data_IF_861079330877
#
_entry.id   IF_861079330877
#
_cell.length_a   1.000
_cell.length_b   1.000
_cell.length_c   1.000
_cell.angle_alpha   90.00
_cell.angle_beta   90.00
_cell.angle_gamma   90.00
#
_symmetry.space_group_name_H-M   'P 1'
#
loop_
_entity.id
_entity.type
_entity.pdbx_description
1 polymer ?
#
# COMPACT_ATOMS: atom_id res chain seq x y z
N UNK A 1 -34.76 -53.62 10.04
CA UNK A 1 -33.38 -52.79 10.25
C UNK A 1 -32.98 -52.41 9.63
N UNK A 2 -33.79 -50.61 10.05
CA UNK A 2 -33.10 -49.63 8.91
C UNK A 2 -33.18 -48.71 9.88
N UNK A 3 -31.54 -48.18 10.10
CA UNK A 3 -31.09 -47.08 10.65
C UNK A 3 -32.18 -45.81 9.95
N UNK A 4 -32.58 -45.12 10.74
CA UNK A 4 -33.17 -43.91 10.57
C UNK A 4 -31.85 -43.23 11.18
N UNK A 5 -31.29 -42.41 10.75
CA UNK A 5 -29.82 -41.12 10.95
C UNK A 5 -31.29 -40.42 10.97
N UNK A 6 -31.67 -39.92 12.42
CA UNK A 6 -32.26 -38.69 12.70
C UNK A 6 -31.14 -37.65 12.36
N UNK A 7 -31.53 -37.28 11.45
CA UNK A 7 -30.48 -35.36 11.02
C UNK A 7 -31.21 -35.11 12.35
N UNK A 8 -30.01 -34.57 13.19
CA UNK A 8 -30.51 -33.43 14.41
C UNK A 8 -30.36 -32.12 13.89
N UNK A 9 -31.35 -31.71 13.27
CA UNK A 9 -31.73 -30.23 13.58
C UNK A 9 -30.60 -29.82 14.17
N UNK A 10 -28.95 -29.03 14.08
CA UNK A 10 -28.86 -27.98 15.04
C UNK A 10 -29.40 -27.00 14.68
N UNK A 11 -30.24 -26.70 16.10
CA UNK A 11 -30.73 -25.56 16.27
C UNK A 11 -29.73 -24.45 16.55
N UNK A 12 -30.37 -23.64 15.49
CA UNK A 12 -29.39 -22.39 14.99
C UNK A 12 -29.48 -21.43 15.76
N UNK A 13 -29.03 -20.81 17.09
CA UNK A 13 -29.61 -20.08 17.82
C UNK A 13 -29.46 -18.70 17.20
N UNK A 14 -30.05 -17.95 17.02
CA UNK A 14 -29.93 -16.66 16.29
C UNK A 14 -29.53 -15.81 17.14
N UNK A 15 -28.56 -14.95 16.90
CA UNK A 15 -27.30 -13.84 17.78
C UNK A 15 -28.94 -12.83 17.92
N UNK A 16 -29.30 -13.02 19.39
CA UNK A 16 -30.47 -12.17 19.99
C UNK A 16 -29.58 -11.44 21.48
N UNK A 17 -29.79 -10.18 21.53
CA UNK A 17 -28.90 -9.61 22.80
C UNK A 17 -29.95 -8.43 23.15
N UNK A 18 -30.25 -8.62 24.23
CA UNK A 18 -30.99 -7.52 25.09
C UNK A 18 -30.47 -6.28 25.34
N UNK A 19 -31.04 -5.26 24.78
CA UNK A 19 -31.02 -3.61 24.30
C UNK A 19 -31.27 -2.88 25.83
N UNK A 20 -30.62 -2.43 26.93
CA UNK A 20 -31.28 -2.50 28.00
C UNK A 20 -31.86 -0.78 28.05
N UNK A 21 -31.15 0.06 27.00
CA UNK A 21 -30.95 1.53 26.84
C UNK A 21 -31.28 1.29 25.08
N UNK A 22 -32.43 1.69 24.28
CA UNK A 22 -32.35 2.17 22.81
C UNK A 22 -32.02 3.97 22.19
N UNK A 23 -32.02 4.47 23.15
CA UNK A 23 -31.63 5.92 23.19
C UNK A 23 -29.68 6.11 22.90
N UNK A 24 -29.33 5.20 24.47
CA UNK A 24 -28.05 5.04 24.08
C UNK A 24 -27.04 4.42 22.83
N UNK A 25 -28.18 3.12 22.30
CA UNK A 25 -28.09 2.44 21.40
C UNK A 25 -27.63 3.24 19.92
N UNK A 26 -29.03 4.53 19.77
CA UNK A 26 -28.93 5.49 18.64
C UNK A 26 -27.63 6.71 18.95
N UNK A 27 -27.53 7.10 20.31
CA UNK A 27 -26.48 7.87 20.16
C UNK A 27 -24.83 7.01 19.76
N UNK A 28 -24.66 5.68 20.49
CA UNK A 28 -23.82 5.31 19.73
C UNK A 28 -23.63 4.53 18.26
N UNK A 29 -24.79 4.68 17.38
CA UNK A 29 -24.15 4.43 16.02
C UNK A 29 -24.32 6.05 15.57
N UNK A 30 -24.67 6.96 16.02
CA UNK A 30 -24.87 8.56 15.78
C UNK A 30 -22.89 8.39 15.69
N UNK A 31 -22.32 8.57 16.97
CA UNK A 31 -21.11 8.65 17.30
C UNK A 31 -19.96 7.95 16.15
N UNK A 32 -20.19 6.36 16.07
CA UNK A 32 -20.05 5.48 14.71
C UNK A 32 -20.34 5.86 13.48
N UNK A 33 -21.24 6.56 12.70
CA UNK A 33 -21.51 6.66 11.75
C UNK A 33 -20.33 7.89 11.49
N UNK A 34 -20.71 9.37 12.89
CA UNK A 34 -19.86 10.82 12.67
C UNK A 34 -18.25 10.25 12.44
N UNK A 35 -17.66 9.68 13.10
CA UNK A 35 -16.04 8.62 13.09
C UNK A 35 -16.09 8.37 11.46
N UNK A 36 -16.87 7.16 11.15
CA UNK A 36 -16.92 6.83 10.02
C UNK A 36 -16.83 7.62 8.27
N UNK A 37 -17.78 8.89 8.50
CA UNK A 37 -17.97 9.98 7.58
C UNK A 37 -16.56 10.81 7.79
N UNK A 38 -15.91 11.32 8.67
CA UNK A 38 -14.96 11.89 9.03
C UNK A 38 -13.77 11.01 8.40
N UNK A 39 -13.69 9.55 8.31
CA UNK A 39 -12.50 8.57 8.17
C UNK A 39 -12.60 8.60 6.02
N UNK A 40 -13.90 7.96 5.79
CA UNK A 40 -14.24 8.66 4.62
C UNK A 40 -13.73 10.01 4.09
N UNK A 41 -14.45 10.75 4.53
CA UNK A 41 -13.86 12.23 4.18
C UNK A 41 -12.10 12.78 4.17
N UNK A 42 -11.49 11.93 5.17
CA UNK A 42 -10.27 12.49 5.18
C UNK A 42 -9.17 11.55 4.21
N UNK A 43 -9.76 10.53 4.11
CA UNK A 43 -9.03 9.55 2.85
C UNK A 43 -9.10 10.53 1.93
N UNK A 44 -10.33 10.76 0.88
CA UNK A 44 -10.35 11.17 -0.19
C UNK A 44 -10.11 12.84 -0.18
N UNK A 45 -10.03 13.35 0.98
CA UNK A 45 -9.31 14.66 0.92
C UNK A 45 -7.36 14.45 0.65
N UNK A 46 -7.03 13.54 1.28
CA UNK A 46 -5.63 13.08 1.71
C UNK A 46 -5.37 12.31 -0.28
N UNK A 47 -5.88 11.73 -0.54
CA UNK A 47 -5.92 10.83 -1.90
C UNK A 47 -5.55 11.66 -2.79
N UNK A 48 -6.82 13.00 -2.52
CA UNK A 48 -6.84 13.51 -3.94
C UNK A 48 -5.54 14.55 -4.14
N UNK A 49 -5.01 14.07 -5.46
CA UNK A 49 -3.87 15.15 -6.12
C UNK A 49 -4.18 16.41 -6.26
N UNK A 50 -3.96 17.21 -4.78
CA UNK A 50 -4.05 18.56 -5.53
C UNK A 50 -2.94 19.29 -6.04
N UNK A 51 -3.56 19.70 -7.68
CA UNK A 51 -2.93 20.43 -8.36
C UNK A 51 -2.48 21.87 -7.96
N UNK A 52 -1.84 22.24 -7.74
CA UNK A 52 -1.58 24.04 -7.26
C UNK A 52 -1.95 23.98 -5.55
N UNK A 53 -1.58 23.73 -4.55
CA UNK A 53 -1.29 24.28 -3.24
C UNK A 53 0.48 24.67 -3.31
N UNK A 54 0.73 26.15 -3.42
CA UNK A 54 2.44 26.36 -2.65
C UNK A 54 2.49 25.52 -1.76
N UNK A 55 3.77 25.12 -1.85
CA UNK A 55 4.05 24.43 -1.04
C UNK A 55 4.69 25.52 -0.27
N UNK A 56 4.42 25.34 1.25
CA UNK A 56 4.65 26.16 2.34
C UNK A 56 5.84 25.51 2.98
N UNK A 57 7.07 26.35 2.83
CA UNK A 57 8.16 25.84 3.05
C UNK A 57 8.42 25.64 4.83
N UNK A 58 7.96 24.34 5.14
CA UNK A 58 8.38 24.16 6.68
C UNK A 58 9.59 23.90 6.85
N UNK A 59 9.97 24.42 7.75
CA UNK A 59 11.42 24.40 8.66
C UNK A 59 11.69 22.83 9.15
N UNK A 60 13.41 22.38 9.22
CA UNK A 60 13.69 21.44 9.82
C UNK A 60 12.63 21.05 11.04
N UNK A 61 12.84 22.23 12.16
CA UNK A 61 12.36 22.25 13.22
C UNK A 61 10.87 22.03 13.48
N UNK A 62 10.01 22.57 12.12
CA UNK A 62 8.67 22.52 12.53
C UNK A 62 8.57 21.19 12.12
N UNK A 63 8.96 20.27 11.62
CA UNK A 63 8.94 19.14 10.63
C UNK A 63 9.12 18.05 11.90
N UNK A 64 10.31 18.37 12.74
CA UNK A 64 10.40 17.58 13.21
C UNK A 64 9.35 17.41 14.60
N UNK A 65 8.74 18.72 15.13
CA UNK A 65 7.65 19.16 15.87
C UNK A 65 6.39 18.45 15.76
N UNK A 66 6.16 18.30 13.98
CA UNK A 66 5.25 17.91 13.44
C UNK A 66 5.22 16.19 13.10
N UNK A 67 6.03 15.69 13.67
CA UNK A 67 6.32 14.01 13.31
C UNK A 67 6.09 14.02 14.75
N UNK A 68 6.85 14.50 16.03
CA UNK A 68 6.99 14.33 17.06
C UNK A 68 5.35 14.43 17.78
N UNK A 69 4.64 15.20 17.26
CA UNK A 69 2.94 14.72 17.42
C UNK A 69 2.53 14.21 16.99
N UNK A 70 2.39 13.14 15.62
CA UNK A 70 2.20 12.11 14.93
C UNK A 70 2.75 10.90 16.05
N UNK A 71 3.64 11.07 16.41
CA UNK A 71 4.08 10.06 16.93
C UNK A 71 3.37 9.71 18.67
N UNK A 72 3.74 10.68 19.37
CA UNK A 72 2.60 10.94 20.34
C UNK A 72 0.96 10.15 20.20
N UNK A 73 0.39 10.92 19.20
CA UNK A 73 -0.98 10.58 18.48
C UNK A 73 -0.93 8.77 18.68
N UNK A 74 -0.54 8.10 18.17
CA UNK A 74 0.06 6.95 17.77
C UNK A 74 0.79 6.25 19.03
N UNK A 75 1.24 6.59 19.17
CA UNK A 75 2.10 6.10 21.17
C UNK A 75 0.41 6.03 21.90
N UNK A 76 -0.59 7.17 21.72
CA UNK A 76 -1.86 6.32 22.44
C UNK A 76 -1.97 5.55 21.62
N UNK A 77 -2.25 4.40 21.46
CA UNK A 77 -2.53 3.82 20.52
C UNK A 77 -4.44 3.75 19.58
N UNK A 78 -4.53 4.13 18.16
CA UNK A 78 -6.19 3.86 17.96
C UNK A 78 -6.15 2.66 18.38
N UNK A 79 -5.18 1.33 18.23
CA UNK A 79 -5.75 -0.03 18.38
C UNK A 79 -6.11 -0.36 19.55
N UNK A 80 -5.95 -0.03 20.43
CA UNK A 80 -5.91 0.03 21.57
C UNK A 80 -7.25 0.17 22.15
N UNK A 81 -7.74 1.53 21.62
CA UNK A 81 -9.21 1.95 21.91
C UNK A 81 -10.27 1.04 20.90
N UNK A 82 -9.52 0.24 19.42
CA UNK A 82 -10.17 -0.66 18.79
C UNK A 82 -10.43 -1.77 19.56
N UNK A 83 -9.80 -2.42 20.69
CA UNK A 83 -9.31 -3.38 21.15
C UNK A 83 -11.26 -3.30 22.62
N UNK A 84 -10.68 -1.66 23.24
CA UNK A 84 -11.68 -1.88 23.48
C UNK A 84 -13.41 -1.60 23.34
N UNK A 85 -13.54 -1.34 21.85
CA UNK A 85 -14.72 -1.90 21.31
C UNK A 85 -14.86 -3.18 21.21
N UNK A 86 -14.10 -4.02 20.97
CA UNK A 86 -14.47 -5.35 20.86
C UNK A 86 -14.41 -6.00 21.97
N UNK A 87 -13.98 -5.60 23.25
CA UNK A 87 -14.72 -5.91 24.45
C UNK A 87 -16.03 -6.08 24.90
N UNK A 88 -16.40 -4.36 24.30
CA UNK A 88 -18.00 -4.37 24.24
C UNK A 88 -18.46 -5.40 23.40
N UNK A 89 -18.25 -5.46 22.25
CA UNK A 89 -18.79 -6.60 21.03
C UNK A 89 -18.48 -7.94 21.61
N UNK A 90 -17.61 -8.50 22.69
CA UNK A 90 -17.58 -9.71 23.50
C UNK A 90 -18.72 -9.74 24.15
N UNK A 91 -18.41 -8.74 25.44
CA UNK A 91 -19.87 -8.94 26.54
C UNK A 91 -21.13 -9.25 25.87
N UNK A 92 -21.55 -8.42 24.57
CA UNK A 92 -22.73 -8.70 23.70
C UNK A 92 -22.99 -9.90 23.31
N UNK A 93 -22.08 -10.56 22.76
CA UNK A 93 -22.06 -12.01 22.14
C UNK A 93 -22.09 -13.08 23.12
N UNK A 94 -21.31 -12.89 24.05
CA UNK A 94 -21.33 -13.97 25.43
C UNK A 94 -21.93 -14.01 26.67
N UNK A 95 -22.48 -12.94 26.97
CA UNK A 95 -23.42 -12.26 28.07
C UNK A 95 -24.81 -11.92 27.78
N UNK A 96 -25.01 -11.64 26.08
CA UNK A 96 -26.34 -11.79 25.39
C UNK A 96 -27.17 -10.51 25.96
N UNK A 97 -25.74 -8.86 26.72
CA UNK A 97 -26.78 -7.99 27.16
C UNK A 97 -25.66 -7.14 27.00
N UNK A 98 -26.45 -5.87 26.22
CA UNK A 98 -25.67 -4.72 26.37
C UNK A 98 -26.34 -3.33 27.33
N UNK A 99 -25.48 -3.29 28.47
CA UNK A 99 -25.84 -1.79 29.58
C UNK A 99 -25.72 -0.83 29.19
N UNK A 100 -26.49 0.18 29.89
CA UNK A 100 -26.09 1.41 29.35
C UNK A 100 -24.47 2.09 29.36
N UNK A 101 -24.04 1.56 30.67
CA UNK A 101 -22.86 2.22 30.84
C UNK A 101 -21.51 1.55 30.06
N UNK A 102 -21.75 0.59 29.07
CA UNK A 102 -20.96 0.36 28.40
C UNK A 102 -21.04 0.73 27.05
N UNK A 103 -22.55 0.83 26.65
CA UNK A 103 -22.56 1.88 25.43
C UNK A 103 -21.98 3.22 25.35
N UNK A 104 -22.17 4.07 26.64
CA UNK A 104 -21.84 5.03 27.36
C UNK A 104 -20.22 5.41 27.00
N UNK A 105 -19.48 4.05 27.59
CA UNK A 105 -17.81 3.68 27.42
C UNK A 105 -17.39 3.70 25.95
N UNK A 106 -18.85 2.91 25.18
CA UNK A 106 -18.15 2.64 23.20
C UNK A 106 -18.34 4.17 23.34
N UNK A 107 -19.46 4.57 23.51
CA UNK A 107 -19.61 6.59 23.03
C UNK A 107 -18.05 7.28 22.76
N UNK A 108 -17.62 7.33 24.62
CA UNK A 108 -16.32 7.68 24.76
C UNK A 108 -15.01 7.11 23.52
N UNK A 109 -14.75 5.96 23.76
CA UNK A 109 -13.86 5.40 22.93
C UNK A 109 -14.36 5.85 21.38
N UNK A 110 -15.27 6.29 20.67
CA UNK A 110 -15.75 6.36 19.86
C UNK A 110 -15.22 8.09 19.17
N UNK A 111 -15.41 8.93 20.36
CA UNK A 111 -15.17 10.26 20.39
C UNK A 111 -13.38 10.13 20.47
N UNK A 112 -12.78 10.10 21.46
CA UNK A 112 -11.52 9.73 21.76
C UNK A 112 -10.50 9.11 20.53
N UNK A 113 -11.24 8.53 19.62
CA UNK A 113 -10.87 8.10 18.12
C UNK A 113 -11.00 8.81 17.18
N UNK A 114 -12.10 9.91 17.45
CA UNK A 114 -12.68 10.95 16.11
C UNK A 114 -11.44 12.13 16.78
N UNK A 115 -10.88 12.39 18.01
CA UNK A 115 -10.28 13.15 18.08
C UNK A 115 -9.05 13.15 18.01
N UNK A 116 -8.05 11.72 18.07
CA UNK A 116 -7.07 11.20 16.98
C UNK A 116 -7.08 11.41 15.71
N UNK A 117 -7.87 11.29 15.35
CA UNK A 117 -7.92 11.49 13.51
C UNK A 117 -8.12 12.71 13.04
N UNK A 118 -8.85 13.97 13.64
CA UNK A 118 -8.93 15.10 13.21
C UNK A 118 -7.39 15.47 13.69
N UNK A 119 -6.94 15.07 14.65
CA UNK A 119 -5.59 15.52 15.24
C UNK A 119 -4.44 15.26 14.28
N UNK A 120 -4.47 14.00 13.84
CA UNK A 120 -3.30 13.29 12.73
C UNK A 120 -4.06 14.10 11.08
N UNK A 121 -4.77 14.33 11.12
CA UNK A 121 -5.36 14.99 9.75
C UNK A 121 -5.03 16.28 9.63
N UNK A 122 -4.71 17.15 11.21
CA UNK A 122 -3.99 18.33 11.25
C UNK A 122 -3.23 18.69 11.42
N UNK A 123 -2.29 17.58 11.60
CA UNK A 123 -0.70 17.53 11.23
C UNK A 123 -0.36 17.32 10.40
N UNK A 124 -1.01 16.55 9.03
CA UNK A 124 -0.28 15.90 7.60
C UNK A 124 -0.78 16.72 7.10
N UNK A 125 -1.99 17.63 7.08
CA UNK A 125 -2.10 19.11 6.34
C UNK A 125 -1.39 20.24 5.85
N UNK A 126 -0.37 19.65 7.17
CA UNK A 126 0.71 20.52 7.51
C UNK A 126 1.80 19.76 6.31
N UNK A 127 1.83 18.74 6.50
CA UNK A 127 3.31 17.77 5.49
C UNK A 127 2.86 17.80 3.73
N UNK A 128 1.15 18.44 3.61
CA UNK A 128 0.98 17.65 2.21
C UNK A 128 1.67 18.14 0.96
N UNK A 129 2.06 17.37 0.23
CA UNK A 129 3.45 17.54 -1.07
C UNK A 129 2.03 17.80 -2.38
N UNK A 130 2.32 18.54 -3.22
CA UNK A 130 1.60 18.32 -4.06
C UNK A 130 1.79 18.20 -5.50
N UNK A 131 2.32 17.17 -5.57
CA UNK A 131 1.95 16.02 -6.34
C UNK A 131 2.92 14.58 -5.62
N UNK A 132 2.09 13.55 -5.84
CA UNK A 132 2.34 12.24 -5.63
C UNK A 132 3.46 11.58 -6.92
N UNK A 133 4.28 11.93 -8.16
CA UNK A 133 4.65 11.40 -9.03
C UNK A 133 6.05 11.96 -9.44
N UNK A 134 6.23 12.83 -8.95
CA UNK A 134 7.68 13.29 -9.06
C UNK A 134 7.42 14.45 -7.59
N UNK A 135 8.88 13.25 -7.06
CA UNK A 135 9.06 13.76 -5.50
C UNK A 135 10.20 14.41 -5.24
N UNK A 136 10.89 15.05 -6.39
CA UNK A 136 11.93 15.92 -6.12
C UNK A 136 12.32 17.14 -7.33
N UNK A 137 12.22 18.42 -7.64
CA UNK A 137 12.66 19.25 -8.84
C UNK A 137 14.57 18.82 -8.54
N UNK A 138 15.00 19.23 -9.80
CA UNK A 138 16.44 19.13 -10.01
C UNK A 138 17.14 20.04 -9.28
N UNK A 139 16.60 21.26 -8.94
CA UNK A 139 16.86 21.67 -7.51
C UNK A 139 17.15 21.99 -6.17
N UNK A 140 16.63 21.37 -5.71
CA UNK A 140 16.15 21.37 -4.38
C UNK A 140 17.62 20.00 -3.74
N UNK A 141 18.18 20.98 -2.51
CA UNK A 141 18.85 20.38 -1.71
C UNK A 141 18.57 18.84 -1.17
N UNK A 142 19.72 17.78 -0.94
CA UNK A 142 19.27 16.61 -0.43
C UNK A 142 18.72 16.38 0.83
N UNK A 143 18.78 17.60 1.82
CA UNK A 143 17.52 17.47 3.20
C UNK A 143 16.06 18.13 2.86
N UNK A 144 15.65 18.98 2.09
CA UNK A 144 14.83 19.27 1.91
C UNK A 144 13.79 18.28 0.72
N UNK A 145 14.44 17.55 -0.10
CA UNK A 145 13.86 16.22 -1.06
C UNK A 145 13.43 15.38 0.07
N UNK A 146 14.56 14.97 1.27
CA UNK A 146 14.21 13.37 1.72
C UNK A 146 12.95 14.08 2.59
N UNK A 147 12.59 15.37 3.25
CA UNK A 147 12.20 15.61 3.99
C UNK A 147 10.30 15.53 3.31
N UNK A 148 10.48 16.23 2.11
CA UNK A 148 9.02 15.93 1.04
C UNK A 148 9.18 14.36 0.90
N UNK A 149 9.72 13.73 0.54
CA UNK A 149 9.83 11.99 0.34
C UNK A 149 8.95 11.31 1.58
N UNK A 150 9.59 12.03 2.83
CA UNK A 150 9.21 11.45 3.83
C UNK A 150 8.06 11.75 4.26
N UNK A 151 7.14 13.25 3.77
CA UNK A 151 6.19 13.90 4.17
C UNK A 151 5.26 13.20 3.22
N UNK A 152 5.14 13.24 2.19
CA UNK A 152 4.24 12.15 1.20
C UNK A 152 4.24 10.56 1.66
N UNK A 153 5.41 10.12 1.77
CA UNK A 153 5.04 8.75 2.22
C UNK A 153 4.38 8.68 3.60
N UNK A 154 4.46 9.51 4.84
CA UNK A 154 3.85 9.40 6.05
C UNK A 154 2.15 9.88 5.74
N UNK A 155 2.15 10.44 4.90
CA UNK A 155 0.29 10.72 4.07
C UNK A 155 0.07 9.63 3.72
N UNK A 156 0.85 9.06 2.65
CA UNK A 156 0.20 7.86 2.49
C UNK A 156 0.09 6.38 3.74
N UNK A 157 0.86 6.32 4.29
CA UNK A 157 0.87 5.46 5.53
C UNK A 157 -0.34 5.68 6.32
N UNK A 158 -0.34 7.00 6.77
CA UNK A 158 -1.56 7.61 7.38
C UNK A 158 -3.03 7.28 6.70
N UNK A 159 -3.23 7.48 5.43
CA UNK A 159 -4.52 7.08 4.44
C UNK A 159 -4.37 5.56 5.16
N UNK A 160 -3.58 4.71 4.53
CA UNK A 160 -3.52 2.98 4.49
C UNK A 160 -4.15 3.05 6.12
N UNK A 161 -3.86 3.44 7.08
CA UNK A 161 -3.95 3.57 8.43
C UNK A 161 -5.33 3.69 8.87
N UNK A 162 -6.08 4.87 8.29
CA UNK A 162 -7.29 5.65 8.53
C UNK A 162 -7.92 4.49 7.54
N UNK A 163 -8.02 3.89 6.51
CA UNK A 163 -8.98 3.12 5.87
C UNK A 163 -8.53 1.50 6.51
N UNK A 164 -7.86 1.31 7.46
CA UNK A 164 -7.65 0.07 8.04
C UNK A 164 -8.56 0.31 9.14
N UNK A 165 -8.57 1.49 9.95
CA UNK A 165 -9.86 1.72 10.92
C UNK A 165 -11.09 1.82 10.32
N UNK A 166 -11.14 2.47 9.11
CA UNK A 166 -12.81 2.21 8.74
C UNK A 166 -13.23 0.66 8.47
N UNK A 167 -12.36 0.08 7.80
CA UNK A 167 -12.30 -1.49 7.16
C UNK A 167 -12.90 -2.39 9.19
N UNK A 168 -12.18 -1.77 10.40
CA UNK A 168 -12.04 -2.68 11.32
C UNK A 168 -13.72 -1.54 12.38
N UNK A 169 -14.08 -0.55 11.82
CA UNK A 169 -15.60 -0.08 12.72
C UNK A 169 -16.41 -0.82 12.01
N UNK A 170 -16.43 -0.93 10.18
CA UNK A 170 -17.74 -1.56 9.55
C UNK A 170 -17.73 -2.75 10.27
N UNK A 171 -16.86 -3.64 10.34
CA UNK A 171 -16.46 -4.87 11.02
C UNK A 171 -17.62 -4.94 12.11
N UNK A 172 -17.12 -3.94 13.20
CA UNK A 172 -17.40 -3.22 14.30
C UNK A 172 -19.01 -3.36 14.58
N UNK A 173 -19.24 -2.56 13.47
CA UNK A 173 -20.69 -2.11 13.35
C UNK A 173 -21.77 -3.56 12.84
N UNK A 174 -21.30 -4.62 11.66
CA UNK A 174 -21.98 -5.62 11.44
C UNK A 174 -21.88 -6.57 12.54
N UNK A 175 -21.20 -6.49 13.45
CA UNK A 175 -21.36 -7.14 15.10
C UNK A 175 -22.25 -6.99 16.11
N UNK A 176 -22.94 -5.43 15.31
CA UNK A 176 -23.91 -5.08 16.29
C UNK A 176 -25.25 -5.90 16.77
N UNK A 177 -26.07 -6.38 17.41
CA UNK A 177 -26.95 -6.91 17.00
C UNK A 177 -28.43 -5.71 16.82
N UNK A 178 -28.15 -4.86 15.63
CA UNK A 178 -29.50 -4.19 15.32
C UNK A 178 -30.53 -4.59 15.48
N UNK A 179 -31.56 -4.50 15.99
CA UNK A 179 -33.23 -5.06 15.52
C UNK A 179 -33.42 -4.96 14.17
N UNK A 180 -33.82 -5.85 13.63
CA UNK A 180 -34.42 -5.61 12.46
C UNK A 180 -33.22 -6.05 11.02
N UNK A 181 -31.75 -6.28 11.38
CA UNK A 181 -30.54 -6.34 10.39
C UNK A 181 -30.11 -8.12 10.91
N UNK A 182 -30.91 -8.69 11.34
CA UNK A 182 -31.22 -10.10 11.44
C UNK A 182 -30.54 -11.38 10.46
N UNK A 183 -29.19 -11.84 10.42
CA UNK A 183 -28.27 -12.44 9.51
C UNK A 183 -27.53 -12.93 9.85
N UNK A 184 -27.11 -13.20 11.47
CA UNK A 184 -26.25 -14.07 12.02
C UNK A 184 -26.43 -14.71 13.03
N UNK A 185 -25.59 -16.08 13.05
CA UNK A 185 -26.00 -16.86 14.22
C UNK A 185 -24.79 -16.88 15.30
N UNK A 186 -24.95 -17.17 16.33
CA UNK A 186 -24.00 -16.81 17.78
C UNK A 186 -22.86 -17.29 16.74
N UNK A 187 -22.99 -18.75 16.79
CA UNK A 187 -21.51 -19.06 16.25
C UNK A 187 -20.58 -18.24 15.06
N UNK A 188 -21.93 -17.68 14.31
CA UNK A 188 -20.77 -16.82 13.06
C UNK A 188 -20.42 -15.41 14.18
N UNK A 189 -20.93 -14.46 14.92
CA UNK A 189 -20.65 -13.86 15.25
C UNK A 189 -19.61 -13.85 16.41
N UNK A 190 -19.57 -15.07 17.23
CA UNK A 190 -18.08 -15.63 17.57
C UNK A 190 -17.13 -15.15 16.93
N UNK A 191 -16.87 -16.09 15.66
CA UNK A 191 -16.00 -16.49 14.72
C UNK A 191 -15.52 -15.00 14.08
N UNK A 192 -16.33 -14.27 13.72
CA UNK A 192 -15.85 -12.78 12.97
C UNK A 192 -15.32 -11.90 14.33
N UNK A 193 -15.92 -11.71 15.80
CA UNK A 193 -15.49 -11.28 16.56
C UNK A 193 -13.70 -11.73 16.74
N UNK A 194 -13.43 -13.07 16.14
CA UNK A 194 -12.00 -13.44 16.61
C UNK A 194 -11.12 -13.08 15.92
N UNK A 195 -11.86 -13.28 14.00
CA UNK A 195 -10.96 -12.53 13.16
C UNK A 195 -10.43 -10.95 13.58
N UNK A 196 -11.63 -10.04 14.07
CA UNK A 196 -11.38 -8.85 14.43
C UNK A 196 -10.59 -8.51 15.59
N UNK A 197 -10.50 -9.21 16.06
CA UNK A 197 -9.64 -9.00 17.11
C UNK A 197 -7.99 -9.45 16.63
N UNK A 198 -7.61 -10.32 15.63
CA UNK A 198 -6.21 -10.72 14.97
C UNK A 198 -6.28 -9.59 14.29
N UNK A 199 -7.13 -9.14 13.33
CA UNK A 199 -6.87 -7.70 12.20
C UNK A 199 -6.50 -6.85 13.35
N UNK A 200 -7.02 -6.27 14.87
CA UNK A 200 -6.53 -5.06 15.40
C UNK A 200 -5.09 -5.57 15.72
N UNK A 201 -5.05 -6.96 16.28
CA UNK A 201 -3.23 -6.60 16.37
C UNK A 201 -2.55 -6.77 15.47
N UNK A 202 -3.10 -7.04 14.43
CA UNK A 202 -1.96 -6.45 13.11
C UNK A 202 -1.85 -5.40 12.58
N UNK A 203 -2.87 -4.63 12.97
CA UNK A 203 -2.58 -3.34 12.93
C UNK A 203 -2.33 -2.46 13.93
N UNK A 204 -2.15 -2.91 15.23
CA UNK A 204 -0.90 -2.56 16.17
C UNK A 204 0.72 -2.32 15.82
N UNK A 205 0.91 -3.25 14.93
CA UNK A 205 2.07 -3.47 14.31
C UNK A 205 2.31 -2.47 13.10
N UNK A 206 1.50 -1.80 12.77
CA UNK A 206 1.12 -0.84 11.68
C UNK A 206 1.91 0.26 12.10
N UNK A 207 0.85 0.51 13.29
CA UNK A 207 1.29 1.60 14.41
C UNK A 207 2.80 2.12 14.56
N UNK A 208 3.12 1.11 15.22
CA UNK A 208 4.51 0.65 15.96
C UNK A 208 5.27 1.04 14.77
N UNK A 209 5.45 0.37 13.09
CA UNK A 209 5.85 0.42 11.89
C UNK A 209 6.17 1.67 11.41
N UNK A 210 5.25 2.57 11.50
CA UNK A 210 4.75 4.30 10.75
C UNK A 210 5.52 4.77 12.09
N UNK A 211 5.63 4.61 13.93
CA UNK A 211 6.41 4.96 14.42
C UNK A 211 8.23 5.02 14.16
N UNK A 212 8.08 3.37 13.81
CA UNK A 212 9.85 3.38 13.55
C UNK A 212 9.95 4.25 12.52
N UNK A 213 9.41 4.10 11.35
CA UNK A 213 9.33 4.55 10.01
C UNK A 213 10.19 6.48 10.11
N UNK A 214 10.13 7.04 10.85
CA UNK A 214 10.40 8.21 11.37
C UNK A 214 11.53 8.27 11.28
N UNK A 215 11.92 7.22 12.16
CA UNK A 215 13.22 7.03 12.21
C UNK A 215 14.22 6.51 11.87
N UNK A 216 14.17 5.94 10.24
CA UNK A 216 14.80 4.88 9.26
C UNK A 216 15.59 5.85 8.96
N UNK A 217 16.56 5.74 8.42
CA UNK A 217 17.62 5.94 8.26
C UNK A 217 17.51 6.05 6.50
N UNK A 218 17.77 6.80 5.78
CA UNK A 218 18.10 7.39 4.10
C UNK A 218 17.71 6.04 3.09
N UNK A 219 19.09 5.21 4.07
CA UNK A 219 19.26 4.14 3.37
C UNK A 219 18.03 2.80 3.01
N UNK A 220 17.39 2.83 4.67
CA UNK A 220 16.15 1.76 4.34
C UNK A 220 15.10 2.42 4.23
N UNK A 221 14.92 4.09 3.90
CA UNK A 221 13.82 4.46 3.31
C UNK A 221 13.39 4.42 1.77
N UNK A 222 15.02 4.05 0.99
CA UNK A 222 15.35 3.89 0.04
C UNK A 222 15.10 2.60 -0.72
N UNK A 223 15.21 1.34 0.45
CA UNK A 223 15.27 0.13 0.28
C UNK A 223 13.67 -0.54 0.29
N UNK A 224 13.28 0.07 1.78
CA UNK A 224 11.47 0.40 1.80
C UNK A 224 11.11 1.39 0.13
N UNK A 225 11.12 1.58 -0.48
CA UNK A 225 11.02 2.51 -1.51
C UNK A 225 10.77 1.22 -3.27
N UNK A 226 12.10 0.65 -3.04
CA UNK A 226 12.34 -0.37 -3.73
C UNK A 226 11.52 -1.28 -4.04
N UNK A 227 10.95 -1.85 -2.65
CA UNK A 227 10.50 -3.18 -2.49
C UNK A 227 8.74 -2.78 -2.72
N UNK A 228 8.72 -1.58 -2.17
CA UNK A 228 6.90 -1.39 -2.50
C UNK A 228 7.10 -0.98 -4.29
N UNK A 229 8.04 -0.92 -4.75
CA UNK A 229 8.08 -1.23 -6.73
C UNK A 229 7.93 -2.51 -6.95
N UNK A 230 8.60 -3.32 -6.00
CA UNK A 230 8.62 -5.02 -5.92
C UNK A 230 7.50 -5.54 -6.04
N UNK A 231 6.33 -5.01 -4.74
CA UNK A 231 5.17 -5.19 -4.57
C UNK A 231 3.71 -4.92 -5.29
N UNK A 232 4.09 -3.70 -5.91
CA UNK A 232 3.04 -3.16 -7.04
C UNK A 232 3.28 -3.76 -8.48
N UNK A 233 4.27 -4.49 -8.98
CA UNK A 233 4.90 -5.38 -9.79
C UNK A 233 4.55 -6.39 -9.84
N UNK A 234 4.12 -6.93 -8.09
CA UNK A 234 3.21 -8.33 -7.79
C UNK A 234 2.00 -8.33 -8.47
N UNK A 235 1.33 -7.05 -7.33
CA UNK A 235 -0.23 -6.96 -8.08
C UNK A 235 -0.33 -6.91 -9.49
N UNK A 236 0.45 -6.64 -10.00
CA UNK A 236 0.08 -6.24 -11.76
C UNK A 236 -0.03 -7.55 -12.26
N UNK A 237 1.22 -8.78 -11.62
CA UNK A 237 1.62 -9.98 -11.84
C UNK A 237 0.28 -10.81 -12.14
N UNK A 238 -0.18 -10.55 -10.69
CA UNK A 238 -1.78 -11.37 -10.15
C UNK A 238 -2.46 -10.69 -11.07
N UNK A 239 -2.84 -9.31 -11.27
CA UNK A 239 -4.35 -9.11 -12.44
C UNK A 239 -4.09 -9.53 -13.50
N UNK A 240 -2.89 -9.53 -13.92
CA UNK A 240 -2.55 -10.38 -15.59
C UNK A 240 -2.94 -11.87 -15.27
N UNK A 241 -2.41 -12.52 -14.60
CA UNK A 241 -3.20 -13.68 -14.58
C UNK A 241 -4.70 -14.63 -14.36
N UNK A 242 -4.72 -13.07 -13.30
CA UNK A 242 -6.75 -13.34 -13.04
C UNK A 242 -6.94 -13.14 -14.71
N UNK A 243 -6.73 -12.21 -15.23
CA UNK A 243 -6.87 -11.70 -16.98
C UNK A 243 -7.31 -12.97 -17.73
N UNK A 244 -5.66 -13.44 -18.03
CA UNK A 244 -4.86 -14.56 -19.02
C UNK A 244 -6.03 -16.24 -18.60
N UNK A 245 -6.52 -16.27 -17.10
CA UNK A 245 -7.69 -17.65 -17.07
C UNK A 245 -8.55 -17.30 -17.68
N UNK A 246 -9.28 -16.13 -17.77
CA UNK A 246 -10.62 -15.99 -18.17
C UNK A 246 -10.24 -15.70 -19.56
N UNK A 247 -9.39 -15.30 -20.22
CA UNK A 247 -8.87 -14.81 -21.71
C UNK A 247 -7.87 -15.52 -22.33
N UNK A 248 -8.52 -17.18 -22.97
CA UNK A 248 -7.54 -17.93 -23.78
C UNK A 248 -7.10 -17.54 -25.57
N UNK A 249 -7.97 -16.34 -26.03
CA UNK A 249 -7.57 -16.19 -27.54
C UNK A 249 -6.18 -15.77 -27.57
N UNK A 250 -6.37 -15.68 -28.96
CA UNK A 250 -4.95 -15.45 -29.67
C UNK A 250 -4.14 -13.67 -29.16
N UNK A 251 -5.73 -13.35 -29.14
CA UNK A 251 -5.32 -11.75 -28.67
C UNK A 251 -4.27 -11.60 -27.29
N UNK A 252 -4.20 -12.54 -26.62
CA UNK A 252 -3.55 -12.47 -25.31
C UNK A 252 -2.00 -12.71 -25.30
N UNK A 253 -1.68 -13.02 -26.62
CA UNK A 253 -0.39 -13.61 -26.69
C UNK A 253 0.36 -12.27 -26.30
N UNK A 254 0.42 -10.97 -26.41
CA UNK A 254 1.08 -10.14 -26.48
C UNK A 254 1.27 -10.15 -24.81
N UNK A 255 0.34 -10.59 -23.78
CA UNK A 255 0.19 -10.32 -22.43
C UNK A 255 1.50 -11.79 -22.38
N UNK A 256 0.71 -12.83 -22.42
CA UNK A 256 1.72 -13.58 -21.85
C UNK A 256 3.66 -13.42 -22.71
N UNK A 257 3.91 -12.41 -23.49
CA UNK A 257 5.03 -11.99 -23.51
C UNK A 257 5.24 -10.96 -22.37
N UNK A 258 4.32 -10.18 -22.04
CA UNK A 258 4.41 -9.56 -21.20
C UNK A 258 5.21 -9.82 -19.95
N UNK A 259 4.51 -11.32 -19.70
CA UNK A 259 5.35 -11.79 -18.18
C UNK A 259 6.67 -11.74 -17.75
N UNK A 260 7.49 -12.33 -19.01
CA UNK A 260 9.24 -11.92 -18.96
C UNK A 260 9.34 -10.63 -18.56
N UNK A 261 8.81 -10.01 -19.10
CA UNK A 261 9.47 -7.82 -18.83
C UNK A 261 8.62 -8.30 -17.00
N UNK A 262 7.65 -8.50 -16.62
CA UNK A 262 7.20 -7.92 -15.21
C UNK A 262 8.07 -9.28 -14.30
N UNK A 263 8.47 -9.86 -14.89
CA UNK A 263 9.12 -11.07 -14.00
C UNK A 263 10.94 -10.19 -13.81
N UNK A 264 10.95 -9.65 -15.21
CA UNK A 264 12.73 -8.99 -14.80
C UNK A 264 12.61 -7.68 -14.17
N UNK A 265 11.76 -6.84 -14.06
CA UNK A 265 11.53 -5.71 -13.48
C UNK A 265 11.58 -5.86 -12.12
N UNK A 266 10.52 -7.14 -11.49
CA UNK A 266 10.42 -7.34 -10.21
C UNK A 266 11.91 -7.65 -9.78
N UNK A 267 12.59 -8.32 -10.44
CA UNK A 267 14.17 -9.36 -9.82
C UNK A 267 14.99 -8.13 -9.71
N UNK A 268 15.00 -6.95 -10.76
CA UNK A 268 15.73 -5.57 -10.65
C UNK A 268 15.01 -5.65 -9.30
N UNK A 269 14.04 -4.68 -8.87
CA UNK A 269 14.10 -4.34 -8.02
C UNK A 269 14.57 -4.86 -6.60
N UNK A 270 14.07 -6.64 -6.30
CA UNK A 270 14.68 -7.10 -5.05
C UNK A 270 15.93 -7.11 -5.42
N UNK A 271 16.61 -7.52 -6.42
CA UNK A 271 18.05 -7.23 -6.57
C UNK A 271 18.81 -6.09 -5.92
N UNK A 272 17.82 -4.95 -6.06
CA UNK A 272 18.38 -3.81 -5.15
C UNK A 272 18.06 -2.93 -4.06
N UNK A 273 16.86 -3.65 -3.42
CA UNK A 273 16.42 -3.10 -2.77
C UNK A 273 16.68 -4.22 -1.72
N UNK A 274 17.80 -4.76 -1.56
CA UNK A 274 18.50 -6.00 -0.37
C UNK A 274 19.22 -6.30 -0.78
N UNK A 275 20.47 -6.59 -0.14
CA UNK A 275 21.43 -7.49 -0.16
C UNK A 275 20.91 -8.94 -0.32
N UNK A 276 21.29 -9.87 -1.20
CA UNK A 276 20.62 -10.83 -1.38
C UNK A 276 21.72 -12.10 -0.57
N UNK A 277 23.00 -11.69 0.14
CA UNK A 277 24.24 -12.11 0.87
C UNK A 277 24.15 -11.01 2.43
N UNK A 278 24.75 -11.23 3.36
CA UNK A 278 25.17 -10.62 4.55
C UNK A 278 26.35 -9.45 3.90
N UNK A 279 26.68 -9.53 2.27
CA UNK A 279 27.61 -8.84 1.97
C UNK A 279 27.13 -7.11 1.85
N UNK A 280 27.70 -6.05 1.89
CA UNK A 280 27.73 -4.73 1.23
C UNK A 280 26.97 -4.54 0.43
N UNK A 281 26.59 -4.18 -0.26
CA UNK A 281 25.57 -3.79 -1.34
C UNK A 281 26.16 -2.50 -2.00
N UNK A 282 26.07 -2.11 -3.71
CA UNK A 282 26.24 -0.58 -4.37
C UNK A 282 25.61 0.27 -3.51
N UNK A 283 23.99 0.03 -3.11
CA UNK A 283 23.21 1.21 -2.99
C UNK A 283 23.57 1.55 -1.49
N UNK A 284 24.13 0.67 -0.49
CA UNK A 284 25.10 1.18 0.92
C UNK A 284 26.15 2.32 0.74
N UNK A 285 26.44 2.29 -0.42
CA UNK A 285 27.84 3.47 -0.61
C UNK A 285 27.20 5.10 -0.52
N UNK A 286 26.02 4.82 -1.68
CA UNK A 286 24.91 6.35 -2.35
C UNK A 286 25.42 7.22 -1.45
N UNK A 287 25.49 8.57 -1.67
CA UNK A 287 25.44 9.33 -1.04
C UNK A 287 23.86 9.90 -1.07
N UNK A 288 23.53 10.79 0.01
CA UNK A 288 21.65 11.21 -0.18
C UNK A 288 21.34 12.00 -1.23
N UNK A 289 22.08 12.46 -2.30
CA UNK A 289 21.83 13.05 -3.02
C UNK A 289 21.54 11.86 -4.36
N UNK A 290 22.57 10.76 -4.05
CA UNK A 290 22.50 9.68 -5.06
C UNK A 290 21.09 8.72 -4.70
N UNK A 291 21.05 8.54 -3.30
CA UNK A 291 19.78 7.90 -3.26
C UNK A 291 18.13 8.56 -3.14
N UNK A 292 18.11 9.73 -3.41
CA UNK A 292 16.81 10.60 -3.22
C UNK A 292 17.14 10.35 -5.12
N UNK A 293 17.58 10.37 -5.92
CA UNK A 293 17.88 10.35 -7.31
C UNK A 293 17.61 9.03 -7.88
N UNK A 294 17.81 8.16 -7.10
CA UNK A 294 17.70 6.15 -7.25
C UNK A 294 15.91 6.22 -7.07
N UNK A 295 15.35 6.95 -5.84
CA UNK A 295 13.67 7.02 -5.78
C UNK A 295 13.06 7.67 -7.17
N UNK A 296 13.76 8.77 -7.78
CA UNK A 296 12.94 9.25 -8.67
C UNK A 296 12.88 8.71 -10.16
N UNK A 297 14.05 8.29 -10.62
CA UNK A 297 14.13 7.52 -11.55
C UNK A 297 13.84 6.27 -11.44
N UNK A 298 12.91 5.46 -9.93
CA UNK A 298 12.51 4.15 -10.26
C UNK A 298 11.20 4.36 -10.25
N UNK A 299 10.51 5.39 -9.04
CA UNK A 299 9.03 5.83 -8.67
C UNK A 299 8.17 5.85 -9.72
N UNK A 300 7.72 6.09 -11.68
CA UNK A 300 7.41 5.77 -12.51
C UNK A 300 7.11 4.58 -13.24
N UNK A 301 8.27 3.42 -12.95
CA UNK A 301 8.47 2.65 -13.50
C UNK A 301 6.97 1.47 -13.24
N UNK A 302 6.93 0.99 -12.25
CA UNK A 302 5.40 0.21 -11.95
C UNK A 302 4.59 0.67 -12.87
N UNK A 303 4.01 1.89 -12.13
CA UNK A 303 2.96 2.84 -13.32
C UNK A 303 2.88 2.83 -14.60
N UNK A 304 4.06 3.11 -15.01
CA UNK A 304 3.87 2.83 -16.84
C UNK A 304 3.93 1.37 -17.00
N UNK A 305 4.61 0.60 -16.29
CA UNK A 305 4.30 -0.75 -16.17
C UNK A 305 2.64 -1.11 -16.13
N UNK A 306 1.99 -0.71 -15.84
CA UNK A 306 0.38 -0.99 -15.37
C UNK A 306 -0.37 -0.35 -16.98
N UNK A 307 0.12 1.22 -17.13
CA UNK A 307 -0.38 1.78 -18.04
C UNK A 307 -0.15 1.12 -19.87
N UNK A 308 0.78 0.51 -19.58
CA UNK A 308 1.36 -0.69 -20.76
C UNK A 308 0.24 -2.14 -20.91
N UNK A 309 -0.14 -2.75 -19.59
CA UNK A 309 -1.04 -3.57 -19.54
C UNK A 309 -2.96 -3.49 -19.70
N UNK A 310 -2.93 -2.21 -19.29
CA UNK A 310 -4.35 -1.63 -19.16
C UNK A 310 -4.51 -1.03 -20.71
N UNK A 311 -3.72 -1.25 -21.41
CA UNK A 311 -3.51 -0.44 -23.02
C UNK A 311 -3.69 -1.59 -23.51
N UNK A 312 -3.53 -2.72 -23.33
CA UNK A 312 -3.30 -4.33 -23.96
C UNK A 312 -4.69 -4.70 -23.31
N UNK A 313 -4.84 -4.78 -22.00
CA UNK A 313 -6.26 -5.12 -22.10
C UNK A 313 -7.99 -4.64 -22.49
N UNK A 314 -7.71 -3.34 -22.25
CA UNK A 314 -8.86 -2.27 -22.99
C UNK A 314 -9.02 -2.66 -24.67
N UNK A 315 -7.96 -3.13 -25.46
CA UNK A 315 -7.63 -3.47 -26.77
C UNK A 315 -7.71 -4.73 -27.06
N UNK A 316 -7.98 -5.61 -25.77
CA UNK A 316 -8.31 -7.41 -25.94
C UNK A 316 -9.05 -7.67 -27.00
N UNK A 317 -10.39 -6.75 -27.20
CA UNK A 317 -11.18 -6.58 -28.40
C UNK A 317 -10.86 -5.04 -29.12
N UNK A 318 -9.89 -5.08 -29.84
CA UNK A 318 -9.59 -4.07 -30.84
C UNK A 318 -11.33 -3.52 -31.54
N UNK A 319 -11.90 -2.39 -30.76
CA UNK A 319 -13.05 -1.86 -31.28
C UNK A 319 -12.55 -0.66 -31.89
N UNK A 320 -11.04 0.20 -31.47
CA UNK A 320 -10.64 1.28 -32.31
C UNK A 320 -9.01 0.88 -32.60
N UNK A 321 -8.65 1.82 -33.52
CA UNK A 321 -7.07 1.80 -34.06
C UNK A 321 -6.37 2.15 -33.34
N UNK A 322 -5.60 0.62 -32.89
CA UNK A 322 -4.29 0.75 -32.13
C UNK A 322 -3.07 1.19 -32.61
N UNK A 323 -2.28 2.72 -31.81
CA UNK A 323 -1.53 3.23 -32.91
C UNK A 323 -0.40 2.10 -32.59
N UNK A 324 0.34 1.64 -33.32
CA UNK A 324 1.30 0.76 -33.53
C UNK A 324 2.88 1.42 -34.03
N UNK A 325 2.55 3.04 -33.93
CA UNK A 325 3.81 4.06 -34.36
C UNK A 325 4.80 4.05 -33.99
N UNK A 326 4.44 3.79 -32.27
CA UNK A 326 5.64 4.10 -31.39
C UNK A 326 5.10 3.23 -30.19
N UNK A 327 5.84 2.27 -30.33
CA UNK A 327 5.75 1.34 -29.30
C UNK A 327 6.61 2.17 -28.63
N UNK A 328 6.61 2.08 -26.87
CA UNK A 328 6.83 2.60 -25.79
C UNK A 328 8.40 1.96 -25.61
N UNK A 329 9.34 2.82 -25.55
CA UNK A 329 10.83 2.19 -25.43
C UNK A 329 10.72 1.45 -23.69
N UNK A 330 10.21 0.39 -23.11
CA UNK A 330 10.52 -0.17 -21.79
C UNK A 330 12.02 0.05 -21.84
N UNK A 331 12.48 -0.71 -22.57
CA UNK A 331 14.33 -0.43 -21.95
C UNK A 331 14.68 0.81 -21.76
N UNK A 332 13.86 2.13 -22.26
CA UNK A 332 14.57 3.45 -21.63
C UNK A 332 14.14 3.64 -20.07
N UNK A 333 13.34 2.85 -19.55
CA UNK A 333 12.04 2.85 -18.08
C UNK A 333 13.89 2.68 -17.17
N UNK A 334 14.41 1.57 -17.71
CA UNK A 334 15.52 1.07 -16.92
C UNK A 334 16.86 2.10 -17.21
N UNK A 335 17.20 2.92 -17.81
CA UNK A 335 18.24 3.21 -18.32
C UNK A 335 19.11 4.03 -16.92
N UNK A 336 17.72 4.89 -16.82
CA UNK A 336 18.46 6.12 -15.90
C UNK A 336 18.55 5.34 -14.47
N UNK A 337 18.01 4.30 -13.95
CA UNK A 337 17.96 3.53 -12.30
C UNK A 337 19.98 2.88 -12.76
N UNK A 338 20.01 1.95 -14.05
CA UNK A 338 21.03 1.46 -14.37
C UNK A 338 22.25 2.40 -14.35
N UNK A 339 22.20 3.36 -14.96
CA UNK A 339 23.49 4.22 -15.05
C UNK A 339 23.80 5.19 -13.65
N UNK A 340 22.63 5.51 -12.81
CA UNK A 340 22.57 6.25 -11.75
C UNK A 340 23.83 4.82 -10.64
N UNK A 341 23.33 3.76 -10.71
CA UNK A 341 24.04 2.68 -10.13
C UNK A 341 25.26 1.94 -10.80
N UNK A 342 25.31 2.44 -11.97
CA UNK A 342 26.81 1.36 -12.25
C UNK A 342 27.85 2.43 -12.59
N UNK A 343 27.23 3.69 -13.25
CA UNK A 343 28.55 4.39 -13.50
C UNK A 343 29.49 4.90 -12.23
N UNK A 344 29.38 5.10 -11.21
CA UNK A 344 30.36 4.99 -9.77
C UNK A 344 30.98 3.34 -9.84
N UNK A 345 30.26 2.64 -10.18
CA UNK A 345 30.63 1.19 -9.85
C UNK A 345 31.90 0.70 -11.09
N UNK A 346 31.84 1.82 -12.27
CA UNK A 346 32.91 1.42 -13.15
C UNK A 346 34.18 2.62 -13.51
N UNK A 347 33.87 3.43 -12.08
CA UNK A 347 35.50 4.20 -11.58
C UNK A 347 35.87 3.51 -10.88
N UNK A 348 37.01 3.09 -10.60
CA UNK A 348 37.85 2.27 -9.39
C UNK A 348 38.40 3.65 -8.63
N UNK A 349 38.36 5.21 -9.35
CA UNK A 349 39.36 5.86 -8.07
C UNK A 349 38.88 6.51 -7.32
N UNK A 350 37.18 6.77 -7.84
CA UNK A 350 36.60 7.67 -6.41
C UNK A 350 35.35 7.67 -6.27
N UNK A 351 34.52 6.70 -6.34
CA UNK A 351 32.73 6.55 -5.88
C UNK A 351 32.32 5.83 -4.17
N UNK A 352 32.89 4.48 -4.80
CA UNK A 352 32.94 3.49 -3.08
C UNK A 352 34.34 2.62 -3.04
N UNK A 353 35.16 3.51 -2.32
CA UNK A 353 36.77 3.51 -2.32
C UNK A 353 36.39 1.91 -0.99
N UNK A 354 35.21 1.88 0.01
CA UNK A 354 35.15 0.74 0.57
C UNK A 354 34.31 -0.77 0.73
N UNK A 355 33.65 -0.75 -1.18
CA UNK A 355 33.18 -1.51 -1.87
C UNK A 355 34.68 -2.84 -2.17
N UNK A 356 34.42 -4.13 -1.45
CA UNK A 356 35.13 -4.59 -2.49
C UNK A 356 34.87 -5.16 -4.08
N UNK A 357 36.28 -5.65 -4.66
CA UNK A 357 36.30 -5.32 -6.11
C UNK A 357 35.64 -6.47 -6.29
N UNK A 358 34.94 -7.88 -5.69
CA UNK A 358 34.95 -9.18 -6.43
C UNK A 358 33.14 -8.73 -6.05
N UNK A 359 32.59 -7.71 -5.78
CA UNK A 359 31.26 -7.77 -5.06
C UNK A 359 30.80 -6.18 -6.38
N UNK A 360 31.85 -5.73 -6.49
CA UNK A 360 32.09 -4.92 -8.19
C UNK A 360 31.54 -5.29 -9.20
N UNK A 361 32.61 -6.36 -9.35
CA UNK A 361 32.58 -7.29 -10.68
C UNK A 361 31.23 -7.94 -11.08
N UNK A 362 31.08 -8.39 -9.76
CA UNK A 362 29.49 -9.52 -9.64
C UNK A 362 28.44 -8.63 -10.09
N UNK A 363 28.25 -7.36 -9.26
CA UNK A 363 27.10 -6.62 -9.55
C UNK A 363 27.17 -6.20 -11.10
N UNK A 364 28.35 -5.66 -11.48
CA UNK A 364 28.39 -5.28 -13.02
C UNK A 364 27.75 -6.29 -13.96
N UNK A 365 28.72 -7.42 -13.56
CA UNK A 365 28.04 -8.71 -14.51
C UNK A 365 26.47 -9.20 -14.65
N UNK A 366 26.14 -9.30 -13.11
CA UNK A 366 24.46 -9.70 -13.27
C UNK A 366 23.86 -8.70 -13.76
N UNK A 367 24.24 -7.15 -14.06
CA UNK A 367 23.74 -6.52 -14.68
C UNK A 367 23.66 -6.21 -16.20
N UNK A 368 24.53 -6.62 -16.29
CA UNK A 368 24.87 -7.07 -18.11
C UNK A 368 24.22 -8.38 -19.04
N UNK A 369 23.88 -9.34 -17.23
CA UNK A 369 23.13 -10.48 -17.48
C UNK A 369 21.95 -10.02 -17.46
N UNK A 370 21.34 -9.37 -16.79
CA UNK A 370 19.82 -8.99 -16.81
C UNK A 370 19.33 -8.04 -17.91
N UNK A 371 20.17 -6.98 -18.14
CA UNK A 371 19.89 -5.77 -19.38
C UNK A 371 19.90 -6.68 -20.74
N UNK A 372 20.20 -8.05 -20.80
CA UNK A 372 20.54 -8.76 -22.23
C UNK A 372 19.14 -9.99 -21.89
N UNK A 373 18.81 -9.97 -21.27
CA UNK A 373 17.43 -10.54 -20.67
C UNK A 373 16.49 -10.09 -20.85
N UNK A 374 16.28 -8.69 -20.61
CA UNK A 374 15.55 -7.50 -20.49
C UNK A 374 15.39 -7.16 -21.93
N UNK A 375 16.19 -6.98 -22.55
CA UNK A 375 15.92 -6.30 -23.83
C UNK A 375 15.51 -7.64 -24.85
N UNK A 376 15.93 -8.87 -24.34
CA UNK A 376 15.13 -9.43 -25.56
C UNK A 376 13.89 -10.14 -25.38
N UNK A 377 13.31 -9.69 -23.66
CA UNK A 377 12.06 -10.13 -23.53
C UNK A 377 10.88 -8.77 -24.21
N UNK A 378 11.98 -7.86 -24.02
CA UNK A 378 10.88 -6.34 -24.60
C UNK A 378 11.07 -6.73 -26.36
N UNK A 379 11.73 -7.40 -26.66
CA UNK A 379 11.98 -7.66 -28.51
C UNK A 379 11.27 -8.40 -29.77
N UNK A 380 11.07 -9.53 -27.79
CA UNK A 380 9.87 -10.66 -28.64
C UNK A 380 8.66 -9.94 -28.22
N UNK A 381 8.33 -9.00 -27.28
CA UNK A 381 7.00 -8.40 -27.12
C UNK A 381 6.81 -7.84 -27.80
N UNK A 382 7.46 -6.84 -28.48
CA UNK A 382 7.06 -6.15 -29.50
C UNK A 382 6.89 -6.83 -30.74
N UNK A 383 7.57 -8.07 -31.43
CA UNK A 383 7.07 -8.33 -32.24
C UNK A 383 5.66 -8.93 -32.35
N UNK A 384 5.33 -9.52 -31.07
CA UNK A 384 4.34 -10.19 -30.50
C UNK A 384 3.19 -9.74 -30.97
N UNK A 385 3.47 -8.32 -30.53
CA UNK A 385 2.62 -6.94 -30.17
C UNK A 385 1.88 -6.47 -31.57
N UNK A 386 2.94 -6.71 -32.47
CA UNK A 386 2.97 -5.86 -33.62
C UNK A 386 2.13 -7.32 -34.55
N UNK A 387 2.51 -8.12 -34.81
CA UNK A 387 1.66 -9.55 -35.07
C UNK A 387 0.02 -9.61 -34.55
N UNK A 388 0.46 -9.24 -33.69
CA UNK A 388 -1.14 -9.67 -32.74
C UNK A 388 -1.92 -8.42 -33.48
N UNK A 389 -1.58 -7.52 -33.31
CA UNK A 389 -2.42 -6.40 -33.66
C UNK A 389 -2.16 -5.37 -35.49
N UNK A 390 -1.20 -5.80 -36.19
CA UNK A 390 -1.38 -5.38 -37.34
C UNK A 390 -2.36 -5.63 -38.44
N UNK A 391 -3.03 -6.66 -37.88
CA UNK A 391 -4.42 -7.13 -38.84
C UNK A 391 -5.62 -6.26 -38.79
N UNK A 392 -5.63 -5.71 -37.49
CA UNK A 392 -6.39 -4.33 -37.38
C UNK A 392 -6.41 -3.03 -37.25
N UNK A 393 -5.64 -2.63 -38.25
CA UNK A 393 -4.64 -1.69 -39.15
C UNK A 393 -5.52 -1.56 -40.11
N UNK A 394 -6.31 -2.10 -40.97
CA UNK A 394 -6.60 -1.62 -42.59
C UNK A 394 -8.15 -1.23 -42.05
#
# INVERSE_FOLDING_TARGET
MADQQQDQEVEVEPYTVKIMSPDDLDLFLNAHTQLTELLKQKIDEFSRATARREEKKVTISEFQNIVDGIKTILAGSMSAKVHRLCDLLSDSIYLDKIDTPRLQDGIKVLKELEESVEQLSTLIALLRVPNHYQFFRNYEGGEEGLKRYKSARTQSKLIDLFSNLNNLLQTCSDLLPIPGHRTVTTSEAKRRLRRLIAYVEGDEKSEEDLIKWFDRSELCIVQDHLRDMTDRLEGLFEELFDFLTVHTATNAQPLLEFIPILKLSRLFFNKISKPTSEQSHPISHMCLEQLLALINVTASIPTQLTKFYDQIEANYRPLHNIDLRRPIDLNALFQAPINLITKPLLNPQHTYPNLPQDLRKQFIQWYAIWQSHFSLAVQRFHNTFYDAFSAFVN
#
